data_IF_252948863957
#
_entry.id   IF_252948863957
#
_cell.length_a   1.000
_cell.length_b   1.000
_cell.length_c   1.000
_cell.angle_alpha   90.00
_cell.angle_beta   90.00
_cell.angle_gamma   90.00
#
_symmetry.space_group_name_H-M   'P 1'
#
loop_
_entity.id
_entity.type
_entity.pdbx_description
1 polymer ?
#
# COMPACT_ATOMS: atom_id res chain seq x y z
N UNK A 1 -0.99 13.50 8.44
CA UNK A 1 -0.25 12.80 7.90
C UNK A 1 -0.71 11.05 8.22
N UNK A 2 -1.05 10.41 7.16
CA UNK A 2 -1.54 8.92 7.10
C UNK A 2 -0.26 7.94 6.80
N UNK A 3 -0.43 7.54 7.70
CA UNK A 3 1.24 6.05 7.96
C UNK A 3 0.35 4.84 7.36
N UNK A 4 0.56 4.24 6.04
CA UNK A 4 0.00 3.44 5.37
C UNK A 4 1.01 2.33 4.84
N UNK A 5 0.65 1.17 6.19
CA UNK A 5 1.55 -0.17 6.20
C UNK A 5 1.21 -1.37 5.56
N UNK A 6 1.48 -2.19 4.20
CA UNK A 6 1.44 -3.17 3.76
C UNK A 6 2.59 -4.10 3.27
N UNK A 7 2.25 -5.34 3.92
CA UNK A 7 3.13 -6.65 4.52
C UNK A 7 3.22 -6.66 2.48
N UNK A 8 4.73 -7.24 2.75
CA UNK A 8 5.51 -7.46 1.22
C UNK A 8 4.81 -8.92 0.77
N UNK A 9 4.37 -9.64 1.54
CA UNK A 9 3.92 -10.96 1.40
C UNK A 9 2.70 -11.00 0.80
N UNK A 10 1.89 -10.75 1.37
CA UNK A 10 -0.03 -10.20 0.99
C UNK A 10 -0.36 -9.46 -0.05
N UNK A 11 0.49 -8.35 -0.05
CA UNK A 11 0.50 -7.00 -1.04
C UNK A 11 -0.71 -6.17 -0.71
N UNK A 12 -1.59 -5.55 -2.00
CA UNK A 12 -2.51 -4.95 -2.09
C UNK A 12 -3.50 -5.88 -1.74
N UNK A 13 -4.35 -5.04 -0.58
CA UNK A 13 -5.59 -5.78 -0.21
C UNK A 13 -6.96 -5.06 -0.10
N UNK A 14 -8.16 -5.40 -0.15
CA UNK A 14 -9.30 -4.35 -0.32
C UNK A 14 -9.22 -3.58 0.89
N UNK A 15 -9.11 -3.49 1.75
CA UNK A 15 -8.24 -2.70 3.10
C UNK A 15 -7.55 -1.12 2.85
N UNK A 16 -6.54 -1.97 1.84
CA UNK A 16 -5.31 -0.95 1.52
C UNK A 16 -5.67 0.25 0.79
N UNK A 17 -7.01 -0.41 0.09
CA UNK A 17 -7.38 0.34 -1.36
C UNK A 17 -8.54 1.79 -0.53
N UNK A 18 -9.24 0.39 0.52
CA UNK A 18 -10.16 1.78 1.11
C UNK A 18 -9.54 2.72 2.08
N UNK A 19 -8.39 2.86 2.56
CA UNK A 19 -7.06 3.33 3.21
C UNK A 19 -7.05 4.89 2.10
N UNK A 20 -6.11 4.33 1.36
CA UNK A 20 -5.88 5.19 0.41
C UNK A 20 -7.12 6.37 -0.04
N UNK A 21 -8.35 5.77 -0.17
CA UNK A 21 -9.56 6.25 -0.86
C UNK A 21 -10.16 6.96 0.68
N UNK A 22 -9.36 7.04 1.67
CA UNK A 22 -10.03 7.42 2.83
C UNK A 22 -8.85 8.78 2.88
N UNK A 23 -7.66 8.33 2.79
CA UNK A 23 -7.25 9.82 2.63
C UNK A 23 -7.04 11.05 1.33
N UNK A 24 -7.17 10.47 0.71
CA UNK A 24 -7.27 11.10 -0.60
C UNK A 24 -8.64 12.12 -0.49
N UNK A 25 -9.75 11.39 -0.05
CA UNK A 25 -10.86 12.24 0.86
C UNK A 25 -10.89 13.07 1.71
N UNK A 26 -9.75 12.67 2.45
CA UNK A 26 -9.51 13.37 3.65
C UNK A 26 -8.20 14.94 3.29
N UNK A 27 -7.59 14.60 2.14
CA UNK A 27 -6.67 15.41 1.78
C UNK A 27 -5.31 15.75 2.17
N UNK A 28 -5.03 14.38 2.61
CA UNK A 28 -4.36 14.34 3.73
C UNK A 28 -3.22 13.35 2.91
N UNK A 29 -1.80 13.78 3.40
CA UNK A 29 -0.34 13.09 2.75
C UNK A 29 -0.60 11.87 3.07
N UNK A 30 0.20 10.94 2.16
CA UNK A 30 -0.20 9.48 2.56
C UNK A 30 1.48 9.41 2.39
N UNK A 31 2.41 8.59 3.59
CA UNK A 31 3.66 7.98 3.34
C UNK A 31 3.15 6.50 3.79
N UNK A 32 3.66 5.54 2.68
CA UNK A 32 3.70 3.99 2.42
C UNK A 32 4.69 3.49 3.16
N UNK A 33 4.43 2.23 3.90
CA UNK A 33 5.56 1.54 4.62
C UNK A 33 5.72 0.64 3.85
N UNK A 34 6.34 -0.24 3.92
CA UNK A 34 6.44 -1.82 3.05
C UNK A 34 7.09 -2.84 4.08
N UNK A 35 6.45 -3.45 4.96
CA UNK A 35 6.70 -4.46 5.67
C UNK A 35 7.02 -6.39 5.77
N UNK A 36 7.62 -6.61 6.22
CA UNK A 36 7.88 -8.04 5.89
C UNK A 36 8.94 -8.52 4.93
N UNK A 37 10.03 -7.34 4.46
CA UNK A 37 10.63 -7.65 3.42
C UNK A 37 11.61 -8.23 3.59
N UNK A 38 11.98 -9.14 4.54
CA UNK A 38 13.16 -10.37 5.48
C UNK A 38 11.97 -11.72 5.05
N UNK A 39 11.02 -12.05 4.25
CA UNK A 39 10.10 -13.54 4.21
C UNK A 39 10.86 -13.65 2.52
N UNK A 40 10.54 -14.06 2.17
CA UNK A 40 11.14 -15.30 1.16
C UNK A 40 10.02 -15.23 -0.10
N UNK A 41 8.83 -15.11 0.66
CA UNK A 41 7.36 -14.37 -0.33
C UNK A 41 7.55 -12.88 -0.65
N UNK A 42 8.01 -12.07 -0.19
CA UNK A 42 8.17 -10.95 -0.28
C UNK A 42 8.38 -10.09 -1.79
N UNK A 43 7.51 -9.36 -2.31
CA UNK A 43 7.09 -8.91 -3.41
C UNK A 43 7.07 -7.18 -3.84
N UNK A 44 8.23 -6.35 -3.57
CA UNK A 44 7.78 -5.03 -3.32
C UNK A 44 7.84 -4.32 -4.89
N UNK A 45 8.07 -4.82 -6.01
CA UNK A 45 7.87 -4.53 -7.59
C UNK A 45 6.38 -4.58 -7.59
N UNK A 46 5.89 -6.05 -7.08
CA UNK A 46 4.39 -5.65 -7.57
C UNK A 46 3.57 -5.50 -6.60
N UNK A 47 3.56 -5.01 -5.72
CA UNK A 47 3.00 -4.17 -4.41
C UNK A 47 3.29 -2.51 -4.76
N UNK A 48 4.35 -2.13 -5.87
CA UNK A 48 4.70 -0.57 -6.35
C UNK A 48 3.29 -0.99 -7.98
N UNK A 49 3.47 -1.83 -8.42
CA UNK A 49 2.74 -2.29 -9.54
C UNK A 49 0.85 -1.60 -9.25
N UNK A 50 0.51 -2.84 -8.34
CA UNK A 50 -0.63 -2.93 -8.29
C UNK A 50 -1.07 -1.14 -7.33
N UNK A 51 -0.62 -0.85 -6.65
CA UNK A 51 -0.66 0.89 -6.16
C UNK A 51 -0.82 1.58 -7.25
N UNK A 52 0.24 1.70 -8.40
CA UNK A 52 0.05 2.36 -9.66
C UNK A 52 -0.95 1.72 -10.47
N UNK A 53 -2.09 0.44 -10.05
CA UNK A 53 -2.98 0.34 -11.77
C UNK A 53 -3.95 0.87 -10.48
N UNK A 54 -3.78 0.73 -9.12
CA UNK A 54 -4.99 1.53 -8.12
C UNK A 54 -5.05 3.01 -8.25
N UNK A 55 -4.13 4.01 -8.82
CA UNK A 55 -4.14 5.12 -8.80
C UNK A 55 -4.42 5.54 -10.21
N UNK A 56 -5.24 4.31 -11.19
CA UNK A 56 -6.20 4.87 -12.26
C UNK A 56 -7.85 4.67 -12.55
#
# INVERSE_FOLDING_TARGET
IVLLIIAADDGVLPQTVESIQFAKKSNTPIIIGINKIDLPGADVPKIKNQLSQNHQ
#
